data_IF_709538570739
#
_entry.id   IF_709538570739
#
_cell.length_a   1.000
_cell.length_b   1.000
_cell.length_c   1.000
_cell.angle_alpha   90.00
_cell.angle_beta   90.00
_cell.angle_gamma   90.00
#
_symmetry.space_group_name_H-M   'P 1'
#
loop_
_entity.id
_entity.type
_entity.pdbx_description
1 polymer ?
#
# COMPACT_ATOMS: atom_id res chain seq x y z
N UNK A 1 -3.88 -45.07 19.63
CA UNK A 1 -3.05 -44.32 18.14
C UNK A 1 -4.43 -43.90 18.15
N UNK A 2 -5.75 -43.43 18.04
CA UNK A 2 -6.46 -42.82 18.02
C UNK A 2 -6.91 -41.23 17.75
N UNK A 3 -6.88 -41.41 19.94
CA UNK A 3 -6.62 -40.03 20.36
C UNK A 3 -5.34 -39.13 20.31
N UNK A 4 -4.19 -39.82 20.03
CA UNK A 4 -3.38 -38.90 19.47
C UNK A 4 -3.39 -37.94 17.79
N UNK A 5 -4.01 -38.68 17.21
CA UNK A 5 -4.31 -38.00 15.72
C UNK A 5 -5.47 -37.15 15.84
N UNK A 6 -6.35 -37.01 17.00
CA UNK A 6 -7.37 -36.24 17.34
C UNK A 6 -6.73 -34.91 17.49
N UNK A 7 -6.27 -35.36 18.66
CA UNK A 7 -5.11 -33.99 19.66
C UNK A 7 -4.38 -32.96 18.13
N UNK A 8 -3.95 -34.03 17.23
CA UNK A 8 -2.89 -33.25 16.64
C UNK A 8 -3.22 -32.76 15.23
N UNK A 9 -4.58 -33.03 14.99
CA UNK A 9 -5.96 -32.69 14.35
C UNK A 9 -6.53 -30.52 14.94
N UNK A 10 -7.02 -31.43 15.88
CA UNK A 10 -7.48 -30.23 16.86
C UNK A 10 -6.39 -29.00 17.23
N UNK A 11 -4.91 -29.09 17.44
CA UNK A 11 -3.97 -28.11 17.52
C UNK A 11 -3.79 -27.72 16.09
N UNK A 12 -3.75 -28.60 14.86
CA UNK A 12 -3.67 -28.07 13.35
C UNK A 12 -4.81 -26.73 13.62
N UNK A 13 -5.63 -27.11 13.45
CA UNK A 13 -7.00 -26.17 13.75
C UNK A 13 -7.08 -24.77 14.08
N UNK A 14 -6.69 -25.04 15.66
CA UNK A 14 -6.42 -24.26 16.10
C UNK A 14 -5.16 -23.06 16.06
N UNK A 15 -3.87 -23.57 15.46
CA UNK A 15 -2.82 -23.28 14.81
C UNK A 15 -3.67 -21.86 13.50
N UNK A 16 -4.70 -22.44 12.76
CA UNK A 16 -4.93 -22.25 11.35
C UNK A 16 -5.92 -21.08 12.05
N UNK A 17 -6.95 -21.18 12.69
CA UNK A 17 -8.17 -20.28 13.26
C UNK A 17 -7.16 -19.00 14.04
N UNK A 18 -6.42 -19.00 14.66
CA UNK A 18 -4.97 -18.43 15.33
C UNK A 18 -4.17 -17.34 14.01
N UNK A 19 -4.11 -18.01 13.17
CA UNK A 19 -3.21 -17.33 11.72
C UNK A 19 -4.29 -16.26 11.38
N UNK A 20 -5.27 -16.86 11.19
CA UNK A 20 -6.48 -15.99 10.74
C UNK A 20 -6.89 -14.91 11.37
N UNK A 21 -7.24 -15.00 12.42
CA UNK A 21 -7.40 -14.27 13.67
C UNK A 21 -6.43 -13.22 13.90
N UNK A 22 -4.96 -12.97 13.56
CA UNK A 22 -4.12 -12.37 13.28
C UNK A 22 -3.85 -12.38 11.96
N UNK A 23 -4.45 -12.46 10.83
CA UNK A 23 -4.26 -11.73 9.58
C UNK A 23 -4.88 -10.56 9.13
N UNK A 24 -4.22 -9.51 9.79
CA UNK A 24 -4.30 -8.12 9.93
C UNK A 24 -4.63 -7.57 8.40
N UNK A 25 -6.05 -7.52 7.78
CA UNK A 25 -6.35 -7.26 6.68
C UNK A 25 -5.78 -5.79 6.15
N UNK A 26 -4.78 -5.81 5.67
CA UNK A 26 -3.72 -4.97 5.19
C UNK A 26 -3.99 -3.82 4.63
N UNK A 27 -5.05 -2.74 5.22
CA UNK A 27 -5.97 -1.57 4.46
C UNK A 27 -4.86 -0.83 3.75
N UNK A 28 -4.98 -1.18 2.61
CA UNK A 28 -4.12 -0.34 1.42
C UNK A 28 -4.65 0.54 0.59
N UNK A 29 -4.51 1.57 0.43
CA UNK A 29 -5.46 3.10 0.11
C UNK A 29 -4.89 3.89 -0.82
N UNK A 30 -4.27 3.39 -1.48
CA UNK A 30 -3.60 3.89 -2.55
C UNK A 30 -4.43 3.31 -3.84
N UNK A 31 -5.36 4.67 -4.52
CA UNK A 31 -6.12 4.42 -5.55
C UNK A 31 -7.29 5.32 -5.91
N UNK A 32 -7.48 6.05 -6.45
CA UNK A 32 -9.36 6.45 -6.90
C UNK A 32 -9.92 5.49 -6.82
N UNK A 33 -9.71 4.43 -7.67
CA UNK A 33 -10.93 3.39 -8.34
C UNK A 33 -10.28 2.08 -7.39
N UNK A 34 -11.58 1.14 -7.44
CA UNK A 34 -11.24 -0.24 -6.73
C UNK A 34 -10.23 -0.71 -7.88
N UNK A 35 -10.07 -0.49 -8.91
CA UNK A 35 -9.37 -0.97 -9.97
C UNK A 35 -7.93 -0.64 -9.91
N UNK A 36 -7.42 1.00 -9.33
CA UNK A 36 -6.60 1.71 -9.06
C UNK A 36 -5.88 1.16 -8.19
N UNK A 37 -7.04 1.26 -7.11
CA UNK A 37 -6.29 0.14 -5.55
C UNK A 37 -6.47 -1.23 -5.79
N UNK A 38 -6.99 -1.60 -6.27
CA UNK A 38 -5.85 -2.89 -6.07
C UNK A 38 -4.80 -3.52 -7.14
N UNK A 39 -4.53 -2.89 -8.27
CA UNK A 39 -3.78 -2.72 -8.91
C UNK A 39 -2.26 -2.03 -8.36
N UNK A 40 -2.09 -1.27 -7.31
CA UNK A 40 -1.13 -0.73 -6.41
C UNK A 40 -0.71 -1.50 -5.64
N UNK A 41 -1.88 -2.36 -5.11
CA UNK A 41 -1.46 -2.85 -4.31
C UNK A 41 -1.10 -3.86 -4.46
N UNK A 42 -1.20 -4.91 -5.80
CA UNK A 42 -0.07 -5.76 -6.09
C UNK A 42 1.19 -5.80 -6.54
N UNK A 43 1.33 -4.09 -7.29
CA UNK A 43 2.23 -3.71 -7.45
C UNK A 43 3.32 -3.82 -6.41
N UNK A 44 2.94 -2.86 -5.22
CA UNK A 44 3.64 -2.95 -3.78
C UNK A 44 3.63 -3.82 -3.24
N UNK A 45 2.97 -4.80 -3.33
CA UNK A 45 3.45 -6.09 -2.43
C UNK A 45 4.22 -7.02 -3.28
N UNK A 46 4.37 -7.17 -4.58
CA UNK A 46 5.56 -7.79 -5.23
C UNK A 46 6.61 -7.08 -5.19
N UNK A 47 6.80 -5.39 -5.24
CA UNK A 47 8.12 -5.22 -5.83
C UNK A 47 8.49 -4.03 -4.65
N UNK A 48 7.49 -4.04 -3.87
CA UNK A 48 7.90 -2.64 -2.93
C UNK A 48 7.10 -3.80 -1.35
N UNK A 49 7.44 -4.59 -0.82
CA UNK A 49 6.70 -5.38 0.11
C UNK A 49 7.47 -4.95 1.50
N UNK A 50 8.84 -4.63 1.24
CA UNK A 50 9.98 -4.16 2.44
C UNK A 50 9.42 -2.59 2.97
N UNK A 51 8.66 -1.96 2.42
CA UNK A 51 8.36 -0.56 2.54
C UNK A 51 6.24 0.04 2.18
N UNK A 52 6.29 -1.48 2.47
CA UNK A 52 4.40 -1.64 2.34
C UNK A 52 3.80 -0.42 2.73
N UNK A 53 4.23 0.11 3.87
CA UNK A 53 3.13 0.72 5.13
C UNK A 53 3.39 2.37 4.97
N UNK A 54 4.69 2.30 4.66
CA UNK A 54 5.01 3.21 4.21
C UNK A 54 4.33 4.23 3.01
N UNK A 55 4.77 3.45 1.79
CA UNK A 55 3.88 3.43 0.61
C UNK A 55 2.65 4.18 1.33
N UNK A 56 1.64 3.16 1.77
CA UNK A 56 0.41 2.94 1.79
C UNK A 56 0.18 4.48 3.18
N UNK A 57 1.39 4.79 4.07
CA UNK A 57 0.87 6.21 4.85
C UNK A 57 1.15 7.57 3.99
N UNK A 58 2.24 6.85 2.68
CA UNK A 58 2.09 8.40 1.60
C UNK A 58 0.66 8.96 1.19
N UNK A 59 0.05 7.56 0.52
CA UNK A 59 -1.18 7.44 0.13
C UNK A 59 -2.06 8.26 1.02
N UNK A 60 -2.17 7.49 1.89
CA UNK A 60 -3.01 8.69 3.27
C UNK A 60 -2.91 9.73 3.59
N UNK A 61 -1.87 10.20 3.36
CA UNK A 61 -1.50 11.61 3.66
C UNK A 61 -1.71 12.45 2.09
N UNK A 62 -1.43 11.79 1.38
CA UNK A 62 -2.02 12.35 -0.17
C UNK A 62 -3.26 13.04 -0.13
N UNK A 63 -4.39 11.54 0.04
CA UNK A 63 -5.75 11.73 0.33
C UNK A 63 -5.95 12.13 1.10
N UNK A 64 -5.75 12.87 2.38
CA UNK A 64 -5.88 14.09 3.63
C UNK A 64 -5.44 15.31 2.71
N UNK A 65 -4.49 15.54 2.01
CA UNK A 65 -4.03 16.51 1.44
C UNK A 65 -5.21 16.92 0.23
N UNK A 66 -5.42 16.14 -0.19
CA UNK A 66 -6.42 16.58 -1.65
C UNK A 66 -7.84 16.70 -0.42
N UNK A 67 -8.37 16.02 0.30
CA UNK A 67 -9.57 16.36 0.85
C UNK A 67 -9.47 17.80 1.49
N UNK A 68 -8.27 18.37 1.84
CA UNK A 68 -8.17 19.75 3.18
C UNK A 68 -7.88 20.15 1.48
N UNK A 69 -7.89 20.50 0.14
CA UNK A 69 -8.16 20.98 -0.77
C UNK A 69 -6.95 22.06 -0.39
N UNK A 70 -5.95 21.36 -0.14
CA UNK A 70 -4.28 22.29 -0.16
C UNK A 70 -3.29 22.57 -1.67
N UNK A 71 -4.47 22.55 -2.43
CA UNK A 71 -3.38 22.53 -3.79
C UNK A 71 -2.91 21.53 -4.48
N UNK A 72 -3.94 21.08 -5.57
CA UNK A 72 -3.36 19.54 -6.20
C UNK A 72 -1.66 19.42 -6.58
N UNK A 73 -1.15 20.44 -7.18
CA UNK A 73 0.45 20.42 -7.16
C UNK A 73 1.46 20.66 -6.17
N UNK A 74 0.75 21.18 -5.56
CA UNK A 74 1.47 21.08 -3.76
C UNK A 74 1.26 19.67 -3.32
N UNK A 75 0.26 18.73 -2.96
CA UNK A 75 -0.12 17.55 -2.49
C UNK A 75 0.47 16.43 -3.49
N UNK A 76 0.64 16.98 -4.40
CA UNK A 76 1.19 15.49 -5.42
C UNK A 76 2.90 15.54 -5.73
N UNK A 77 3.47 16.98 -5.04
CA UNK A 77 4.82 17.34 -4.79
C UNK A 77 5.43 16.51 -3.81
N UNK A 78 4.53 16.91 -2.50
CA UNK A 78 4.84 15.71 -1.15
C UNK A 78 4.70 14.65 -1.00
N UNK A 79 3.28 13.90 -1.79
CA UNK A 79 3.34 13.01 -2.31
C UNK A 79 4.62 12.03 -2.86
N UNK A 80 4.85 12.89 -3.84
CA UNK A 80 6.24 12.70 -4.91
C UNK A 80 7.19 12.87 -3.97
N UNK A 81 7.98 13.64 -3.03
CA UNK A 81 8.88 13.61 -2.63
C UNK A 81 8.74 12.52 -1.53
N UNK A 82 7.29 11.84 -1.03
CA UNK A 82 7.21 11.23 0.60
C UNK A 82 7.73 9.77 -0.15
N UNK A 83 7.27 9.58 -1.54
CA UNK A 83 8.14 7.81 -2.21
C UNK A 83 9.10 8.61 -2.86
N UNK A 84 9.28 9.30 -3.12
CA UNK A 84 11.04 8.99 -3.62
C UNK A 84 11.80 8.83 -1.99
N UNK A 85 11.57 9.28 -1.19
CA UNK A 85 12.40 8.63 0.06
C UNK A 85 12.37 7.77 0.40
N UNK A 86 11.75 7.07 0.22
CA UNK A 86 10.99 4.64 0.28
C UNK A 86 12.64 4.82 -0.13
N UNK A 87 13.16 4.96 -1.31
CA UNK A 87 14.09 4.12 -2.17
C UNK A 87 15.59 4.98 -2.57
N UNK A 88 15.85 6.09 -1.30
CA UNK A 88 16.56 6.86 -1.17
C UNK A 88 18.43 6.16 -1.02
N UNK A 89 18.19 4.70 -0.49
CA UNK A 89 19.35 4.49 -0.43
C UNK A 89 18.96 3.34 -0.79
N UNK A 90 20.57 3.13 -1.83
CA UNK A 90 20.92 2.35 -2.44
C UNK A 90 21.05 0.46 -2.10
N UNK A 91 19.79 0.06 -2.53
CA UNK A 91 19.16 -1.71 -2.08
C UNK A 91 18.78 -2.40 -3.08
N UNK A 92 18.97 -3.75 -3.52
CA UNK A 92 18.27 -4.44 -4.27
C UNK A 92 17.18 -4.25 -4.73
N UNK A 93 16.54 -4.45 -2.80
CA UNK A 93 15.15 -3.83 -3.46
C UNK A 93 14.61 -2.76 -3.24
N UNK A 94 15.24 -1.75 -3.32
CA UNK A 94 14.81 -0.54 -3.33
C UNK A 94 15.14 -0.64 -5.31
N UNK A 95 15.66 -1.07 -5.71
CA UNK A 95 15.97 -1.14 -6.85
C UNK A 95 15.17 -1.50 -7.77
N UNK A 96 14.27 -2.51 -7.36
CA UNK A 96 12.59 -2.81 -8.04
C UNK A 96 11.32 -1.70 -7.59
N UNK A 97 11.54 -1.74 -6.23
CA UNK A 97 10.64 -0.54 -5.77
C UNK A 97 10.54 0.66 -6.76
N UNK A 98 11.95 1.16 -7.18
CA UNK A 98 12.01 2.90 -7.84
C UNK A 98 11.04 2.69 -9.02
N UNK A 99 11.02 1.94 -9.65
CA UNK A 99 10.08 2.06 -11.13
C UNK A 99 8.54 2.41 -10.48
N UNK A 100 7.88 1.24 -10.10
CA UNK A 100 6.55 1.33 -9.26
C UNK A 100 6.69 2.84 -8.61
N UNK A 101 7.14 3.05 -7.50
CA UNK A 101 6.99 4.16 -6.87
C UNK A 101 6.88 5.69 -7.72
N UNK A 102 7.98 5.80 -8.77
CA UNK A 102 8.12 6.81 -10.02
C UNK A 102 6.92 7.15 -10.89
N UNK A 103 6.29 6.01 -11.24
CA UNK A 103 5.00 5.45 -11.71
C UNK A 103 3.87 6.18 -10.82
N UNK A 104 3.78 6.07 -9.89
CA UNK A 104 2.60 6.28 -8.81
C UNK A 104 2.63 7.79 -8.54
N UNK A 105 4.04 8.48 -8.64
CA UNK A 105 4.23 9.68 -8.69
C UNK A 105 3.83 10.89 -10.19
N UNK A 106 4.40 9.69 -11.21
CA UNK A 106 3.87 10.62 -12.31
C UNK A 106 2.15 10.43 -12.72
N UNK A 107 0.98 9.06 -12.28
CA UNK A 107 -0.12 8.72 -12.41
C UNK A 107 -0.74 10.10 -11.59
N UNK A 108 -0.62 10.44 -10.46
CA UNK A 108 -1.23 11.83 -9.75
C UNK A 108 -0.95 12.92 -10.40
N UNK A 109 -0.29 13.49 -10.88
CA UNK A 109 0.17 14.59 -11.46
C UNK A 109 -0.06 14.59 -12.96
N UNK A 110 -0.61 13.50 -13.66
CA UNK A 110 -1.66 13.21 -15.05
C UNK A 110 -2.55 13.06 -14.67
N UNK A 111 -3.23 11.96 -13.93
CA UNK A 111 -4.75 11.62 -13.87
C UNK A 111 -5.65 11.95 -12.66
N UNK A 112 -4.83 12.67 -11.54
CA UNK A 112 -5.42 13.26 -10.27
C UNK A 112 -5.97 14.22 -10.20
N UNK A 113 -6.64 14.97 -11.09
CA UNK A 113 -7.12 16.35 -11.24
C UNK A 113 -8.37 15.73 -11.01
N UNK A 114 -9.26 15.04 -11.61
CA UNK A 114 -10.58 14.58 -10.86
C UNK A 114 -10.65 14.18 -9.69
N UNK A 115 -10.05 13.59 -9.59
CA UNK A 115 -10.05 12.44 -7.77
C UNK A 115 -9.42 13.97 -6.69
N UNK A 116 -8.63 14.67 -7.48
CA UNK A 116 -8.67 16.41 -6.66
C UNK A 116 -9.94 16.83 -5.87
N UNK A 117 -10.59 17.24 -7.49
CA UNK A 117 -11.79 18.32 -7.36
C UNK A 117 -12.68 17.23 -6.95
N UNK A 118 -13.31 16.02 -7.15
CA UNK A 118 -14.58 14.98 -5.92
C UNK A 118 -13.79 14.81 -4.15
N UNK A 119 -12.37 15.65 -4.35
CA UNK A 119 -12.37 15.66 -2.61
C UNK A 119 -12.55 16.00 -1.66
N UNK A 120 -12.95 17.04 -2.35
CA UNK A 120 -13.31 18.66 -1.29
C UNK A 120 -14.86 18.94 -1.03
#
# INVERSE_FOLDING_TARGET
MKVTSALLFTIFLLTISLRHAMAKERFFVCGSTDFGQHLSLRVINKMCSHVFDDVNKCCATHDSCYGNQSGRDFCDSQFCSCLGALTATWTMENFLCYPPLKGFCKAVKWFGGKAYENSG
#
